data_IF_052838388991
#
_entry.id   IF_052838388991
#
_cell.length_a   1.000
_cell.length_b   1.000
_cell.length_c   1.000
_cell.angle_alpha   90.00
_cell.angle_beta   90.00
_cell.angle_gamma   90.00
#
_symmetry.space_group_name_H-M   'P 1'
#
loop_
_entity.id
_entity.type
_entity.pdbx_description
1 polymer ?
#
# COMPACT_ATOMS: atom_id res chain seq x y z
N UNK A 1 -26.12 -19.23 -19.53
CA UNK A 1 -26.15 -19.85 -17.88
C UNK A 1 -24.71 -18.71 -18.00
N UNK A 2 -24.53 -17.33 -17.46
CA UNK A 2 -23.68 -16.11 -17.39
C UNK A 2 -22.97 -16.24 -16.01
N UNK A 3 -23.71 -16.86 -14.85
CA UNK A 3 -23.67 -16.59 -13.46
C UNK A 3 -22.25 -16.94 -12.73
N UNK A 4 -21.34 -17.83 -13.70
CA UNK A 4 -20.35 -18.15 -12.98
C UNK A 4 -18.59 -17.12 -13.16
N UNK A 5 -18.88 -16.57 -14.06
CA UNK A 5 -18.15 -15.00 -14.54
C UNK A 5 -18.61 -13.88 -13.88
N UNK A 6 -19.66 -13.65 -13.21
CA UNK A 6 -20.33 -12.15 -12.37
C UNK A 6 -19.43 -12.81 -10.76
N UNK A 7 -19.23 -14.19 -10.62
CA UNK A 7 -19.26 -14.20 -8.99
C UNK A 7 -17.83 -14.21 -9.03
N UNK A 8 -16.87 -14.66 -9.67
CA UNK A 8 -15.21 -14.74 -9.68
C UNK A 8 -14.68 -13.17 -9.94
N UNK A 9 -15.68 -12.35 -10.87
CA UNK A 9 -15.07 -10.95 -10.87
C UNK A 9 -15.43 -9.91 -9.44
N UNK A 10 -16.73 -10.41 -8.95
CA UNK A 10 -17.09 -9.75 -7.58
C UNK A 10 -16.19 -10.06 -6.47
N UNK A 11 -15.66 -11.15 -6.52
CA UNK A 11 -14.55 -11.72 -5.42
C UNK A 11 -13.67 -11.04 -5.65
N UNK A 12 -12.61 -11.21 -6.88
CA UNK A 12 -11.72 -10.34 -7.37
C UNK A 12 -11.39 -9.17 -7.03
N UNK A 13 -12.85 -8.09 -7.18
CA UNK A 13 -13.13 -6.66 -6.81
C UNK A 13 -13.08 -6.47 -5.32
N UNK A 14 -13.75 -7.62 -4.48
CA UNK A 14 -13.73 -7.94 -2.92
C UNK A 14 -12.50 -8.09 -2.23
N UNK A 15 -11.51 -8.68 -2.90
CA UNK A 15 -10.11 -9.09 -2.36
C UNK A 15 -9.18 -7.66 -3.09
N UNK A 16 -9.28 -7.01 -3.51
CA UNK A 16 -8.92 -5.83 -4.39
C UNK A 16 -8.83 -5.13 -3.20
N UNK A 17 -10.26 -4.61 -3.14
CA UNK A 17 -10.96 -3.42 -2.00
C UNK A 17 -10.27 -4.05 -0.47
N UNK A 18 -10.47 -5.39 -0.28
CA UNK A 18 -10.07 -5.56 0.92
C UNK A 18 -8.23 -5.56 1.11
N UNK A 19 -7.61 -5.28 -0.09
CA UNK A 19 -6.24 -5.35 -0.24
C UNK A 19 -5.53 -3.78 0.01
N UNK A 20 -6.79 -2.70 -0.44
CA UNK A 20 -6.52 -1.48 -0.61
C UNK A 20 -6.46 -0.85 1.12
N UNK A 21 -7.58 -1.35 1.70
CA UNK A 21 -7.56 -1.17 2.71
C UNK A 21 -6.47 -1.30 4.07
N UNK A 22 -6.24 -2.91 3.64
CA UNK A 22 -5.21 -2.79 4.41
C UNK A 22 -3.87 -2.16 4.31
N UNK A 23 -3.28 -1.79 3.09
CA UNK A 23 -2.16 -1.35 2.50
C UNK A 23 -2.22 -0.27 3.44
N UNK A 24 -3.79 1.04 3.50
CA UNK A 24 -3.99 2.18 3.90
C UNK A 24 -4.15 2.20 5.62
N UNK A 25 -4.43 1.12 6.03
CA UNK A 25 -4.69 0.61 7.40
C UNK A 25 -2.68 0.29 7.82
N UNK A 26 -2.01 -0.11 7.19
CA UNK A 26 -0.61 -0.34 7.42
C UNK A 26 -0.10 0.91 7.27
N UNK A 27 -0.19 1.55 6.50
CA UNK A 27 0.49 2.93 6.33
C UNK A 27 -0.03 4.57 7.44
N UNK A 28 -1.07 3.95 7.54
CA UNK A 28 -1.47 5.22 8.84
C UNK A 28 -1.08 4.42 9.94
N UNK A 29 -0.43 3.60 10.41
CA UNK A 29 -0.18 2.84 11.46
C UNK A 29 1.54 3.23 11.29
N UNK A 30 1.93 3.00 10.35
CA UNK A 30 3.71 3.10 10.14
C UNK A 30 3.89 4.90 10.23
N UNK A 31 2.70 6.05 9.69
CA UNK A 31 2.94 7.19 10.01
C UNK A 31 3.04 7.51 11.46
N UNK A 32 1.73 6.87 12.38
CA UNK A 32 1.72 6.82 13.95
C UNK A 32 2.85 6.60 14.50
N UNK A 33 3.33 5.79 14.00
CA UNK A 33 5.08 5.45 14.64
C UNK A 33 6.07 6.13 14.12
N UNK A 34 5.77 6.39 13.33
CA UNK A 34 6.95 7.51 13.08
C UNK A 34 7.02 8.74 13.88
N UNK A 35 5.50 9.74 13.86
CA UNK A 35 5.11 10.58 14.56
C UNK A 35 5.47 10.56 16.10
N UNK A 36 5.26 9.27 16.66
CA UNK A 36 5.29 9.16 17.89
C UNK A 36 6.82 8.83 18.65
N UNK A 37 7.60 8.14 17.73
CA UNK A 37 9.01 8.28 17.79
C UNK A 37 10.04 9.43 17.10
N UNK A 38 9.42 10.36 16.08
CA UNK A 38 10.60 10.99 15.32
C UNK A 38 10.53 12.25 16.38
N UNK A 39 11.63 12.52 16.97
CA UNK A 39 11.54 13.77 17.87
C UNK A 39 12.09 15.28 17.13
N UNK A 40 13.36 14.51 16.11
CA UNK A 40 13.41 15.36 15.23
C UNK A 40 12.57 15.88 13.95
N UNK A 41 12.08 17.06 13.29
CA UNK A 41 11.25 17.41 12.17
C UNK A 41 11.82 16.70 11.20
N UNK A 42 13.17 16.62 10.91
CA UNK A 42 13.87 16.21 9.91
C UNK A 42 13.96 15.05 9.71
N UNK A 43 14.34 14.28 10.85
CA UNK A 43 14.31 13.14 11.04
C UNK A 43 12.80 12.12 10.67
N UNK A 44 11.75 13.13 10.95
CA UNK A 44 10.80 12.82 10.48
C UNK A 44 10.44 12.60 8.95
N UNK A 45 10.99 13.56 8.76
CA UNK A 45 10.65 13.78 7.43
C UNK A 45 11.57 12.92 6.53
N UNK A 46 12.28 12.47 6.71
CA UNK A 46 13.45 11.33 5.74
C UNK A 46 12.72 9.86 6.45
N UNK A 47 12.29 9.70 7.79
CA UNK A 47 12.00 8.60 7.72
C UNK A 47 10.37 8.22 6.90
N UNK A 48 9.61 9.23 6.91
CA UNK A 48 8.42 9.40 5.84
C UNK A 48 8.63 8.92 4.48
N UNK A 49 10.23 9.89 3.81
CA UNK A 49 10.22 9.21 2.44
C UNK A 49 11.05 8.13 2.44
N UNK A 50 11.57 7.47 3.25
CA UNK A 50 12.21 6.36 3.40
C UNK A 50 11.22 4.88 3.11
N UNK A 51 10.44 5.57 4.37
CA UNK A 51 8.68 4.50 4.03
C UNK A 51 8.02 4.47 3.23
N UNK A 52 8.28 5.46 2.66
CA UNK A 52 7.10 5.65 1.07
C UNK A 52 5.92 6.26 1.52
N UNK A 53 6.17 6.79 3.00
CA UNK A 53 4.50 6.96 3.75
C UNK A 53 3.88 8.47 3.40
N UNK A 54 4.86 8.93 1.83
CA UNK A 54 4.35 10.26 1.87
C UNK A 54 2.68 9.67 0.45
N UNK A 55 1.48 10.37 0.89
CA UNK A 55 0.50 10.33 0.03
C UNK A 55 0.43 10.47 -1.36
N UNK A 56 2.00 11.14 -1.82
CA UNK A 56 2.07 11.29 -2.92
C UNK A 56 2.94 10.00 -3.78
N UNK A 57 3.49 9.26 -3.20
CA UNK A 57 4.40 8.23 -3.33
C UNK A 57 3.10 6.96 -3.73
N UNK A 58 1.91 7.26 -4.80
CA UNK A 58 1.35 5.51 -4.83
C UNK A 58 2.82 4.76 -4.97
N UNK A 59 2.85 3.98 -4.79
CA UNK A 59 4.34 3.02 -5.23
C UNK A 59 4.17 2.26 -6.91
N UNK A 60 4.26 3.30 -8.24
CA UNK A 60 4.46 2.52 -9.25
C UNK A 60 4.23 1.44 -9.31
N UNK A 61 3.40 0.00 -9.70
CA UNK A 61 3.54 -1.00 -9.72
C UNK A 61 5.14 -1.33 -9.82
N UNK A 62 5.56 -1.91 -9.10
CA UNK A 62 7.26 -2.52 -9.61
C UNK A 62 6.55 -3.64 -10.71
N UNK A 63 6.78 -2.79 -11.52
CA UNK A 63 6.99 -4.44 -12.76
C UNK A 63 7.31 -5.72 -12.47
N UNK A 64 7.13 -6.68 -12.01
CA UNK A 64 7.77 -7.72 -11.69
C UNK A 64 8.86 -7.99 -13.25
N UNK A 65 10.37 -7.51 -12.75
CA UNK A 65 10.93 -7.97 -13.68
C UNK A 65 11.41 -9.15 -14.13
N UNK A 66 10.53 -10.29 -14.81
CA UNK A 66 10.75 -11.60 -14.84
C UNK A 66 11.90 -11.95 -14.74
N UNK A 67 12.65 -13.14 -15.10
CA UNK A 67 13.99 -13.80 -14.65
C UNK A 67 14.85 -13.65 -15.26
N UNK A 68 16.03 -13.05 -15.46
CA UNK A 68 16.99 -13.07 -15.84
C UNK A 68 17.04 -14.23 -16.92
N UNK A 69 16.67 -14.31 -18.41
CA UNK A 69 17.31 -15.53 -19.22
C UNK A 69 18.37 -15.53 -19.65
#
# INVERSE_FOLDING_TARGET
>A
MTTRRHSGSERLANARASQERRELDQHAKALCTVDEHATDPRDRAMLIAMLGLDEASSPAPVRDVGPLS
#
